data_IF_532726820973
#
_entry.id   IF_532726820973
#
_cell.length_a   1.000
_cell.length_b   1.000
_cell.length_c   1.000
_cell.angle_alpha   90.00
_cell.angle_beta   90.00
_cell.angle_gamma   90.00
#
_symmetry.space_group_name_H-M   'P 1'
#
loop_
_entity.id
_entity.type
_entity.pdbx_description
1 polymer ?
#
# COMPACT_ATOMS: atom_id res chain seq x y z
N UNK A 1 8.07 25.06 8.59
CA UNK A 1 7.91 24.01 9.04
C UNK A 1 8.80 23.02 8.08
N UNK A 2 9.92 22.40 8.80
CA UNK A 2 10.59 21.30 7.22
C UNK A 2 9.94 20.00 7.26
N UNK A 3 9.64 19.60 6.30
CA UNK A 3 8.54 18.23 6.55
C UNK A 3 9.28 17.21 6.22
N UNK A 4 9.80 16.59 7.10
CA UNK A 4 10.67 14.94 7.06
C UNK A 4 9.77 14.06 5.79
N UNK A 5 11.21 14.55 4.88
CA UNK A 5 11.06 13.47 3.56
C UNK A 5 10.48 12.11 3.82
N UNK A 6 10.81 11.17 4.88
CA UNK A 6 10.45 10.46 5.28
C UNK A 6 8.74 10.20 5.45
N UNK A 7 7.97 11.25 5.85
CA UNK A 7 6.92 11.51 6.09
C UNK A 7 5.97 12.02 4.75
N UNK A 8 6.92 12.24 4.06
CA UNK A 8 6.43 12.92 2.24
C UNK A 8 6.25 11.44 1.86
N UNK A 9 7.03 10.47 1.58
CA UNK A 9 7.13 9.27 0.77
C UNK A 9 6.17 8.25 1.26
N UNK A 10 5.84 8.47 2.63
CA UNK A 10 4.94 7.32 3.33
C UNK A 10 3.04 8.10 2.96
N UNK A 11 3.29 9.34 2.78
CA UNK A 11 1.94 9.38 2.14
C UNK A 11 2.06 9.24 0.77
N UNK A 12 2.70 9.10 -0.02
CA UNK A 12 3.04 9.13 -1.48
C UNK A 12 2.19 7.53 -1.52
N UNK A 13 3.47 6.93 -0.55
CA UNK A 13 2.92 5.43 -0.70
C UNK A 13 1.44 5.04 -0.32
N UNK A 14 1.37 5.62 0.61
CA UNK A 14 -0.10 5.62 0.78
C UNK A 14 -1.10 5.49 -0.02
N UNK A 15 -0.86 7.28 -0.52
CA UNK A 15 -1.41 7.57 -2.06
C UNK A 15 -1.63 6.66 -3.23
N UNK A 16 -0.45 6.01 -3.38
CA UNK A 16 -0.11 5.10 -4.57
C UNK A 16 -0.95 4.25 -4.31
N UNK A 17 -0.94 3.39 -2.80
CA UNK A 17 -1.57 2.04 -2.02
C UNK A 17 -3.03 2.48 -2.53
N UNK A 18 -3.85 3.86 -2.45
CA UNK A 18 -5.16 3.88 -2.60
C UNK A 18 -5.47 3.74 -3.62
N UNK A 19 -4.67 4.60 -5.03
CA UNK A 19 -5.02 4.54 -6.23
C UNK A 19 -5.28 3.11 -7.07
N UNK A 20 -4.22 2.45 -6.41
CA UNK A 20 -3.60 0.85 -7.04
C UNK A 20 -5.40 0.33 -7.15
N UNK A 21 -5.52 -0.20 -5.15
CA UNK A 21 -6.71 -0.95 -4.81
C UNK A 21 -8.10 -0.24 -5.00
N UNK A 22 -8.29 1.27 -5.62
CA UNK A 22 -9.54 1.60 -5.72
C UNK A 22 -9.47 1.88 -7.19
N UNK A 23 -9.10 0.88 -7.66
CA UNK A 23 -8.83 1.54 -9.53
C UNK A 23 -10.32 0.14 -10.09
N UNK A 24 -11.22 0.63 -10.35
CA UNK A 24 -12.71 -0.24 -10.40
C UNK A 24 -11.75 -1.16 -11.96
N UNK A 25 -10.88 -1.33 -12.99
CA UNK A 25 -9.98 -1.83 -13.38
C UNK A 25 -9.31 -3.33 -12.44
N UNK A 26 -8.79 -2.29 -11.60
CA UNK A 26 -8.04 -3.16 -10.82
C UNK A 26 -8.32 -4.37 -9.71
N UNK A 27 -9.90 -4.49 -9.44
CA UNK A 27 -10.47 -5.49 -8.93
C UNK A 27 -10.46 -7.02 -9.72
N UNK A 28 -10.26 -6.91 -11.09
CA UNK A 28 -9.87 -7.71 -12.06
C UNK A 28 -11.33 -8.81 -12.07
N UNK A 29 -12.60 -8.47 -11.65
CA UNK A 29 -13.63 -8.87 -10.92
C UNK A 29 -14.65 -9.31 -12.73
N UNK A 30 -15.14 -10.58 -12.56
CA UNK A 30 -15.58 -10.70 -13.88
C UNK A 30 -17.04 -9.93 -13.95
N UNK A 31 -17.73 -9.64 -15.20
CA UNK A 31 -18.65 -8.34 -15.46
C UNK A 31 -19.94 -9.26 -14.83
N UNK A 32 -19.73 -10.58 -14.18
CA UNK A 32 -21.05 -11.54 -14.17
C UNK A 32 -20.58 -11.92 -12.75
N UNK A 33 -19.49 -11.58 -12.02
CA UNK A 33 -19.07 -11.85 -10.42
C UNK A 33 -20.94 -11.31 -9.99
N UNK A 34 -20.87 -12.33 -8.39
CA UNK A 34 -21.85 -11.66 -7.81
C UNK A 34 -21.57 -10.24 -6.79
N UNK A 35 -23.00 -9.35 -6.63
CA UNK A 35 -22.44 -8.16 -5.78
C UNK A 35 -21.50 -8.54 -4.66
N UNK A 36 -21.13 -9.32 -4.13
CA UNK A 36 -20.42 -9.70 -3.07
C UNK A 36 -19.18 -9.25 -3.06
N UNK A 37 -18.53 -9.64 -4.84
CA UNK A 37 -17.41 -9.75 -4.92
C UNK A 37 -16.96 -8.12 -5.13
N UNK A 38 -17.16 -7.37 -5.48
CA UNK A 38 -17.10 -5.75 -5.56
C UNK A 38 -16.76 -5.50 -3.92
N UNK A 39 -17.64 -5.66 -3.14
CA UNK A 39 -17.72 -5.97 -1.66
C UNK A 39 -16.51 -6.36 -0.78
N UNK A 40 -15.82 -7.35 -1.23
CA UNK A 40 -14.88 -7.98 -0.58
C UNK A 40 -13.52 -7.11 -0.99
N UNK A 41 -13.87 -6.56 -2.16
CA UNK A 41 -12.60 -5.73 -2.57
C UNK A 41 -12.21 -4.23 -2.12
N UNK A 42 -13.46 -4.07 -1.32
CA UNK A 42 -13.53 -2.70 -0.68
C UNK A 42 -12.22 -3.11 1.06
N UNK A 43 -12.68 -4.22 1.60
CA UNK A 43 -12.14 -4.82 2.41
C UNK A 43 -10.65 -4.46 2.60
N UNK A 44 -9.43 -4.58 1.92
CA UNK A 44 -8.06 -3.99 1.70
C UNK A 44 -8.19 -2.28 2.20
N UNK A 45 -8.79 -1.44 1.43
CA UNK A 45 -9.01 -0.38 1.17
C UNK A 45 -9.89 0.29 2.51
N UNK A 46 -10.47 0.20 3.05
CA UNK A 46 -11.26 0.70 4.32
C UNK A 46 -9.97 0.29 5.21
N UNK A 47 -9.33 -0.97 5.38
CA UNK A 47 -8.20 -1.60 6.13
C UNK A 47 -7.16 -0.55 6.09
N UNK A 48 -6.50 0.19 4.77
CA UNK A 48 -5.83 1.05 4.25
C UNK A 48 -6.02 2.21 5.22
N UNK A 49 -7.47 2.97 4.83
CA UNK A 49 -8.21 4.07 5.34
C UNK A 49 -7.69 4.30 7.34
N UNK A 50 -8.51 2.95 7.67
CA UNK A 50 -8.34 2.77 9.04
C UNK A 50 -6.98 3.31 9.65
N UNK A 51 -5.63 2.20 9.01
CA UNK A 51 -4.41 2.66 9.09
C UNK A 51 -3.92 3.36 8.39
N UNK A 52 -4.26 4.46 7.73
CA UNK A 52 -3.42 5.38 7.45
C UNK A 52 -3.90 6.69 7.98
N UNK A 53 -5.07 6.49 8.78
CA UNK A 53 -5.45 7.97 10.25
C UNK A 53 -4.25 8.34 11.08
N UNK A 54 -3.50 7.81 11.88
CA UNK A 54 -3.02 8.13 12.45
C UNK A 54 -1.51 8.39 11.99
N UNK A 55 -1.02 8.10 10.61
CA UNK A 55 -0.10 8.83 10.01
C UNK A 55 -0.33 10.04 9.50
N UNK A 56 -1.51 10.38 8.74
CA UNK A 56 -1.87 11.36 8.66
C UNK A 56 -1.98 12.38 9.06
N UNK A 57 -2.88 12.04 10.58
CA UNK A 57 -3.15 13.00 11.79
C UNK A 57 -1.83 13.53 12.39
N UNK A 58 -0.34 12.77 12.48
CA UNK A 58 0.66 13.35 13.13
C UNK A 58 1.51 14.59 12.32
N UNK A 59 0.60 14.86 11.27
CA UNK A 59 1.27 15.80 10.87
C UNK A 59 1.00 17.69 11.81
N UNK A 60 -0.14 17.60 12.44
CA UNK A 60 -0.73 18.81 13.41
C UNK A 60 -0.57 18.74 14.55
N UNK A 61 -0.18 17.50 15.34
CA UNK A 61 0.31 17.35 17.13
C UNK A 61 1.65 17.34 17.50
N UNK A 62 1.58 17.66 18.21
CA UNK A 62 3.34 18.19 18.75
C UNK A 62 3.15 16.78 19.73
N UNK A 63 4.75 15.95 19.07
CA UNK A 63 5.06 15.33 19.94
C UNK A 63 4.47 14.61 20.87
N UNK A 64 3.55 13.84 20.91
CA UNK A 64 3.27 12.47 21.84
C UNK A 64 3.15 11.36 20.95
N UNK A 65 4.12 10.36 21.12
CA UNK A 65 3.99 8.86 20.25
C UNK A 65 3.02 8.75 20.37
N UNK A 66 1.76 8.41 20.10
CA UNK A 66 0.27 7.81 20.02
C UNK A 66 0.55 6.34 19.82
N UNK A 67 0.33 5.88 21.27
CA UNK A 67 0.55 4.00 21.23
C UNK A 67 -0.12 3.51 19.84
N UNK A 68 -0.99 3.78 19.14
CA UNK A 68 -1.54 3.70 17.73
C UNK A 68 -0.56 3.69 16.58
N UNK A 69 0.32 4.31 16.66
CA UNK A 69 1.08 4.63 15.26
C UNK A 69 1.83 3.05 14.93
N UNK A 70 2.60 2.59 15.86
CA UNK A 70 3.14 1.08 15.76
C UNK A 70 2.25 -0.15 14.95
N UNK A 71 0.84 0.11 15.40
CA UNK A 71 0.04 -0.83 14.74
C UNK A 71 -0.58 -0.49 13.25
N UNK A 72 -0.64 0.80 12.85
CA UNK A 72 -1.02 1.33 11.52
C UNK A 72 0.53 1.24 10.49
N UNK A 73 1.68 1.48 11.30
CA UNK A 73 3.22 0.91 10.43
C UNK A 73 2.97 -0.42 10.17
N UNK A 74 2.26 -1.38 11.26
CA UNK A 74 2.58 -3.01 10.88
C UNK A 74 1.69 -3.62 9.85
N UNK A 75 0.19 -2.76 10.29
CA UNK A 75 -1.38 -3.04 9.78
C UNK A 75 -0.44 -2.38 7.97
N UNK A 76 -0.13 -1.23 7.50
CA UNK A 76 -0.01 -1.50 5.95
C UNK A 76 0.90 -2.18 5.62
N UNK A 77 2.15 -1.99 6.31
CA UNK A 77 3.09 -3.38 6.23
C UNK A 77 2.35 -4.73 5.73
N UNK A 78 1.26 -5.33 6.48
CA UNK A 78 1.21 -6.27 5.72
C UNK A 78 0.08 -6.34 4.63
N UNK A 79 -0.98 -5.30 4.24
CA UNK A 79 -1.50 -5.12 3.01
C UNK A 79 -0.68 -4.52 1.70
N UNK A 80 0.54 -4.04 2.12
CA UNK A 80 1.86 -3.86 1.03
C UNK A 80 2.17 -5.16 0.48
N UNK A 81 2.28 -5.96 1.31
CA UNK A 81 3.07 -7.93 1.16
C UNK A 81 1.69 -8.19 0.74
N UNK A 82 0.59 -8.50 1.07
CA UNK A 82 -0.90 -8.78 0.24
C UNK A 82 -0.78 -8.21 -0.98
N UNK A 83 -0.88 -7.06 -1.11
CA UNK A 83 -0.49 -6.19 -2.54
C UNK A 83 0.47 -6.98 -3.73
N UNK A 84 1.63 -7.00 -2.91
CA UNK A 84 3.05 -7.50 -3.72
C UNK A 84 2.67 -8.73 -3.95
N UNK A 85 2.25 -9.81 -3.57
CA UNK A 85 1.78 -11.12 -3.61
C UNK A 85 0.67 -10.84 -4.67
N UNK A 86 -0.85 -10.82 -4.28
CA UNK A 86 -1.87 -10.26 -5.57
C UNK A 86 -1.62 -10.05 -6.85
N UNK A 87 -0.74 -8.82 -7.10
CA UNK A 87 -0.33 -8.24 -7.98
C UNK A 87 0.40 -9.16 -8.88
N UNK A 88 1.03 -9.51 -8.09
CA UNK A 88 2.34 -10.52 -8.95
C UNK A 88 1.75 -11.80 -9.25
N UNK A 89 0.35 -12.28 -8.69
CA UNK A 89 -0.41 -13.40 -8.95
C UNK A 89 -1.13 -12.87 -10.32
N UNK A 90 -2.02 -12.03 -10.31
CA UNK A 90 -2.39 -11.34 -10.94
C UNK A 90 -2.24 -11.27 -12.48
N UNK A 91 -0.22 -10.22 -12.17
CA UNK A 91 0.89 -10.78 -13.86
C UNK A 91 0.60 -11.67 -14.27
N UNK A 92 1.04 -12.78 -13.55
CA UNK A 92 1.19 -14.39 -14.17
C UNK A 92 0.13 -14.76 -14.71
N UNK A 93 -1.02 -14.76 -14.24
CA UNK A 93 -2.39 -15.18 -14.43
C UNK A 93 -2.94 -14.83 -16.08
N UNK A 94 -2.31 -13.60 -16.06
CA UNK A 94 -2.62 -12.51 -17.15
C UNK A 94 -1.81 -12.65 -18.12
N UNK A 95 -0.63 -13.11 -17.84
CA UNK A 95 0.71 -14.17 -18.96
C UNK A 95 0.20 -15.12 -19.27
N UNK A 96 -0.17 -16.24 -18.66
CA UNK A 96 -0.35 -17.27 -18.76
C UNK A 96 -1.76 -17.60 -19.34
N UNK A 97 -2.35 -17.10 -19.24
CA UNK A 97 -4.19 -17.58 -20.06
C UNK A 97 -3.90 -16.72 -20.95
N UNK A 98 -4.40 -17.21 -22.38
CA UNK A 98 -4.57 -16.71 -23.45
C UNK A 98 -5.74 -16.15 -23.71
N UNK A 99 -6.99 -16.44 -23.36
CA UNK A 99 -8.45 -15.67 -23.01
C UNK A 99 -8.39 -14.18 -22.83
N UNK A 100 -8.78 -13.53 -23.37
CA UNK A 100 -8.62 -11.70 -22.83
C UNK A 100 -9.92 -11.46 -21.88
N UNK A 101 -10.50 -12.70 -21.63
CA UNK A 101 -11.72 -12.55 -20.85
C UNK A 101 -11.24 -13.30 -19.44
N UNK A 102 -10.26 -13.84 -19.25
CA UNK A 102 -9.70 -14.29 -17.84
C UNK A 102 -9.34 -13.12 -17.01
N UNK A 103 -9.21 -13.77 -15.66
CA UNK A 103 -8.43 -13.36 -14.91
C UNK A 103 -7.50 -12.71 -14.74
N UNK A 104 -6.69 -11.40 -14.66
CA UNK A 104 -5.38 -11.10 -14.48
C UNK A 104 -5.24 -9.88 -15.04
N UNK A 105 -3.66 -9.63 -15.31
CA UNK A 105 -3.49 -8.46 -16.20
C UNK A 105 -3.29 -8.33 -17.68
N UNK A 106 -4.20 -7.71 -18.73
CA UNK A 106 -4.42 -8.28 -20.00
C UNK A 106 -4.02 -6.88 -20.86
N UNK A 107 -4.78 -5.43 -20.43
CA UNK A 107 -4.91 -4.26 -21.36
C UNK A 107 -3.95 -3.71 -20.64
N UNK A 108 -3.53 -2.43 -21.47
CA UNK A 108 -3.02 -1.05 -20.75
C UNK A 108 -3.82 -0.78 -19.63
N UNK A 109 -4.86 -0.76 -19.34
CA UNK A 109 -6.06 -0.34 -18.28
C UNK A 109 -5.65 -1.10 -16.94
N UNK A 110 -5.66 -2.37 -16.99
CA UNK A 110 -5.04 -3.30 -16.02
C UNK A 110 -3.53 -2.93 -15.43
N UNK A 111 -2.52 -2.45 -16.39
CA UNK A 111 -1.21 -2.34 -16.16
C UNK A 111 -1.25 -0.83 -15.24
N UNK A 112 -2.16 0.15 -15.30
CA UNK A 112 -2.39 1.03 -14.38
C UNK A 112 -2.19 1.15 -13.19
N UNK A 113 -3.36 0.35 -12.25
CA UNK A 113 -3.95 -0.34 -11.01
C UNK A 113 -1.91 -0.96 -10.71
N UNK A 114 -1.92 -1.99 -11.38
CA UNK A 114 -0.67 -2.81 -11.17
C UNK A 114 0.81 -2.09 -10.84
N UNK A 115 1.16 -1.06 -11.59
CA UNK A 115 2.26 -0.44 -11.28
C UNK A 115 2.12 0.84 -10.13
N UNK A 116 0.72 0.99 -9.90
CA UNK A 116 0.90 2.43 -8.93
C UNK A 116 0.49 1.22 -7.45
N UNK A 117 0.35 -0.46 -7.27
CA UNK A 117 0.26 -1.58 -6.49
C UNK A 117 2.16 -1.27 -6.39
N UNK A 118 2.64 -1.36 -7.33
CA UNK A 118 3.94 -1.70 -7.15
C UNK A 118 4.81 -0.45 -6.47
N UNK A 119 4.35 0.59 -7.59
CA UNK A 119 5.15 1.95 -6.79
C UNK A 119 4.31 1.89 -5.08
N UNK A 120 3.53 2.07 -4.93
CA UNK A 120 3.05 2.35 -3.65
C UNK A 120 3.92 1.44 -2.70
N UNK A 121 3.31 -0.24 -2.92
CA UNK A 121 4.35 -0.79 -2.09
C UNK A 121 5.98 -1.04 -1.58
N UNK A 122 6.24 -0.63 -3.11
CA UNK A 122 7.69 -0.26 -2.52
C UNK A 122 8.31 0.98 -2.14
N UNK A 123 7.39 1.88 -2.31
CA UNK A 123 7.83 2.75 -1.35
C UNK A 123 7.52 2.92 0.05
N UNK A 124 6.17 2.28 0.49
CA UNK A 124 6.43 1.80 1.73
C UNK A 124 6.92 1.18 2.56
N UNK A 125 7.72 0.29 1.70
CA UNK A 125 8.64 -0.90 2.63
C UNK A 125 9.71 -0.11 3.18
N UNK A 126 9.91 0.55 1.32
CA UNK A 126 11.49 1.39 1.44
C UNK A 126 11.44 2.60 2.22
N UNK A 127 10.09 2.98 2.94
CA UNK A 127 10.30 4.15 4.24
C UNK A 127 10.20 3.75 5.98
N UNK A 128 10.02 2.21 5.41
CA UNK A 128 9.95 1.51 6.81
C UNK A 128 11.22 0.89 6.97
N UNK A 129 12.11 0.65 5.99
CA UNK A 129 13.54 0.18 6.22
C UNK A 129 14.37 1.54 6.60
N UNK A 130 14.53 2.76 5.56
CA UNK A 130 14.91 3.51 6.00
C UNK A 130 14.94 3.94 7.59
N UNK A 131 13.34 4.21 8.06
CA UNK A 131 13.24 4.76 9.16
C UNK A 131 14.35 3.64 10.56
N UNK A 132 13.94 2.44 10.11
CA UNK A 132 15.15 1.60 11.06
C UNK A 132 16.58 2.02 11.05
N UNK A 133 16.97 1.86 9.89
CA UNK A 133 18.48 2.65 9.88
C UNK A 133 18.58 3.44 10.60
N UNK A 134 17.78 4.81 10.62
CA UNK A 134 18.26 5.73 11.42
C UNK A 134 17.90 5.61 12.89
N UNK A 135 17.16 5.11 13.28
CA UNK A 135 17.14 4.67 14.55
C UNK A 135 18.31 3.85 15.06
N UNK A 136 18.93 3.24 14.69
CA UNK A 136 19.66 2.44 15.01
C UNK A 136 20.85 3.11 15.10
N UNK A 137 21.58 4.11 13.88
CA UNK A 137 22.60 4.34 14.01
C UNK A 137 22.14 5.67 15.30
N UNK A 138 21.55 6.44 15.80
CA UNK A 138 21.04 7.35 16.42
C UNK A 138 21.41 6.97 18.20
N UNK A 139 20.67 5.88 18.35
CA UNK A 139 21.21 5.07 19.63
C UNK A 139 22.32 4.58 19.60
N UNK A 140 23.05 4.15 18.76
CA UNK A 140 24.83 4.07 18.77
C UNK A 140 25.44 4.83 19.02
N UNK A 141 24.99 6.59 18.75
CA UNK A 141 25.91 7.45 18.91
C UNK A 141 25.87 7.98 20.57
N UNK A 142 24.59 7.80 21.28
CA UNK A 142 23.70 8.20 22.48
C UNK A 142 24.75 7.55 23.68
N UNK A 143 25.38 5.87 23.18
CA UNK A 143 25.75 4.68 24.11
C UNK A 143 27.77 5.36 24.21
N UNK A 144 27.98 6.21 24.00
CA UNK A 144 29.39 6.85 23.76
C UNK A 144 29.71 8.16 24.39
#
# INVERSE_FOLDING_TARGET
MKTNTASKLQIAAILLLFAGWGWTGGNFTPSDAPFINPLLHCIPLVLLMLFSLPILQLRGTLKGTRPNTKWAFIGISILAVIGIIGTTVLVFLGASNPDPNAVGVKTLEDWFPTVMMYAGNLLWLGTVMFSRQHSLETNVATTH
#
